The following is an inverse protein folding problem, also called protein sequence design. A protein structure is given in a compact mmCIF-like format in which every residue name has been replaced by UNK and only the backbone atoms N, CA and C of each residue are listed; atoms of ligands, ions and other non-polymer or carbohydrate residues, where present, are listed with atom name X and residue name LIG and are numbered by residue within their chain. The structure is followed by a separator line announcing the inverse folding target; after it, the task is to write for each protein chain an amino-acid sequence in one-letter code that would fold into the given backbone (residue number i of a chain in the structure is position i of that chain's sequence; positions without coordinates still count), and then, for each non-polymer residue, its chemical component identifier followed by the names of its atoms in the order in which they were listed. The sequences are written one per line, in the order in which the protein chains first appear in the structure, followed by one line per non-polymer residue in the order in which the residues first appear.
data_IF_844839915758
#
_entry.id   IF_844839915758
#
_cell.length_a   1.000
_cell.length_b   1.000
_cell.length_c   1.000
_cell.angle_alpha   90.00
_cell.angle_beta   90.00
_cell.angle_gamma   90.00
#
_symmetry.space_group_name_H-M   'P 1'
#
loop_
_entity.id
_entity.type
_entity.pdbx_description
1 polymer ?
#
# COMPACT_ATOMS: atom_id res chain seq x y z
N UNK A 1 -32.49 4.26 -5.82
CA UNK A 1 -32.52 2.93 -6.81
C UNK A 1 -31.57 1.88 -5.72
N UNK A 2 -32.11 1.11 -5.28
CA UNK A 2 -31.07 0.34 -4.03
C UNK A 2 -30.34 -0.73 -5.15
N UNK A 3 -29.04 -0.69 -5.18
CA UNK A 3 -28.50 -2.16 -4.99
C UNK A 3 -27.97 -2.54 -3.42
N UNK A 4 -28.72 -3.48 -3.31
CA UNK A 4 -27.98 -5.09 -2.12
C UNK A 4 -26.74 -5.25 -2.20
N UNK A 5 -26.76 -5.17 -0.55
CA UNK A 5 -26.26 -5.98 -0.05
C UNK A 5 -26.15 -7.77 0.36
N UNK A 6 -25.13 -8.07 -0.23
CA UNK A 6 -25.24 -10.00 -0.36
C UNK A 6 -24.38 -9.79 0.95
N UNK A 7 -25.25 -10.70 1.98
CA UNK A 7 -24.59 -11.45 2.80
C UNK A 7 -24.20 -12.87 2.37
N UNK A 8 -22.63 -13.17 3.40
CA UNK A 8 -22.59 -14.25 3.65
C UNK A 8 -22.32 -14.48 4.78
N UNK A 9 -23.54 -15.01 5.28
CA UNK A 9 -23.25 -15.80 7.33
C UNK A 9 -22.46 -16.45 7.19
N UNK A 10 -21.47 -16.91 7.87
CA UNK A 10 -20.71 -18.28 8.39
C UNK A 10 -20.76 -18.24 10.16
N UNK A 11 -21.09 -18.01 10.57
CA UNK A 11 -21.08 -18.82 12.13
C UNK A 11 -20.71 -20.68 12.10
N UNK A 12 -19.78 -20.70 12.13
CA UNK A 12 -19.58 -21.91 13.10
C UNK A 12 -18.65 -22.00 14.12
N UNK A 13 -19.23 -21.73 15.45
CA UNK A 13 -18.33 -22.15 16.53
C UNK A 13 -19.15 -23.94 16.56
N UNK A 14 -18.27 -24.88 16.68
CA UNK A 14 -18.22 -25.97 17.52
C UNK A 14 -17.24 -26.65 17.07
N UNK A 15 -16.40 -27.86 17.81
CA UNK A 15 -16.21 -27.80 19.24
C UNK A 15 -15.52 -28.94 19.87
N UNK A 16 -14.96 -28.81 20.72
CA UNK A 16 -14.39 -30.36 21.59
C UNK A 16 -13.22 -30.99 21.57
N UNK A 17 -12.31 -30.06 22.34
CA UNK A 17 -11.41 -31.50 22.94
C UNK A 17 -12.52 -32.99 23.62
N UNK A 18 -12.15 -33.98 22.63
CA UNK A 18 -12.28 -35.06 23.16
C UNK A 18 -10.89 -36.05 23.54
N UNK A 19 -10.18 -36.30 24.59
CA UNK A 19 -9.46 -37.11 24.76
C UNK A 19 -10.58 -38.92 25.09
N UNK A 20 -10.20 -39.34 24.20
CA UNK A 20 -10.86 -41.00 24.58
C UNK A 20 -9.56 -41.58 23.82
N UNK A 21 -9.91 -42.56 25.62
CA UNK A 21 -8.33 -44.17 24.84
C UNK A 21 -9.32 -44.40 24.37
N UNK A 22 -8.19 -45.35 23.45
CA UNK A 22 -8.26 -47.05 23.13
C UNK A 22 -9.38 -47.21 21.62
N UNK A 23 -8.81 -47.47 20.64
CA UNK A 23 -8.59 -49.16 20.05
C UNK A 23 -7.41 -49.16 19.05
N UNK A 24 -6.86 -49.34 19.20
CA UNK A 24 -5.29 -49.99 17.86
C UNK A 24 -6.14 -51.22 16.98
N UNK A 25 -6.43 -49.89 15.69
CA UNK A 25 -6.29 -50.94 14.50
C UNK A 25 -5.47 -50.61 13.39
N UNK A 26 -4.50 -51.39 13.13
CA UNK A 26 -4.11 -50.63 11.96
C UNK A 26 -4.44 -50.64 11.00
N UNK A 27 -4.37 -49.28 10.31
CA UNK A 27 -5.09 -48.97 9.00
C UNK A 27 -3.92 -48.23 8.55
N UNK A 28 -3.42 -49.06 7.31
CA UNK A 28 -2.75 -48.69 6.30
C UNK A 28 -3.00 -47.28 5.76
N UNK A 29 -3.20 -46.09 6.16
CA UNK A 29 -3.52 -44.75 5.57
C UNK A 29 -2.33 -44.59 4.90
N UNK A 30 -1.82 -44.85 3.65
CA UNK A 30 -1.33 -43.54 3.21
C UNK A 30 -1.65 -42.09 3.48
N UNK A 31 -1.12 -41.73 4.60
CA UNK A 31 -1.50 -40.19 4.65
C UNK A 31 -0.27 -39.92 4.13
N UNK A 32 -0.41 -39.44 2.89
CA UNK A 32 0.32 -38.27 2.17
C UNK A 32 0.03 -37.12 3.62
N UNK A 33 0.88 -36.96 4.11
CA UNK A 33 1.07 -35.67 4.65
C UNK A 33 1.27 -34.56 4.19
N UNK A 34 0.10 -33.96 4.03
CA UNK A 34 0.05 -32.38 3.12
C UNK A 34 1.45 -31.68 3.79
N UNK A 35 1.98 -31.55 2.91
CA UNK A 35 3.23 -30.63 3.59
C UNK A 35 2.57 -29.38 4.10
N UNK A 36 3.37 -29.07 5.28
CA UNK A 36 2.28 -27.67 6.24
C UNK A 36 3.03 -26.87 5.19
N UNK A 37 1.69 -25.86 5.29
CA UNK A 37 2.00 -24.52 4.23
C UNK A 37 2.99 -23.96 4.70
N UNK A 38 3.87 -23.29 3.71
CA UNK A 38 5.14 -22.46 4.21
C UNK A 38 4.45 -21.53 4.61
N UNK A 39 4.89 -20.62 5.66
CA UNK A 39 4.52 -19.57 6.28
C UNK A 39 5.33 -18.47 5.65
N UNK A 40 4.66 -17.32 5.30
CA UNK A 40 5.59 -15.87 5.35
C UNK A 40 4.86 -14.82 6.36
N UNK A 41 6.28 -14.11 7.02
CA UNK A 41 5.67 -13.10 8.09
C UNK A 41 5.95 -11.70 7.15
N UNK A 42 4.97 -10.66 6.71
CA UNK A 42 5.01 -9.41 6.20
C UNK A 42 5.01 -8.71 6.87
N UNK A 43 5.02 -7.19 6.56
CA UNK A 43 5.02 -5.90 7.33
C UNK A 43 4.19 -4.95 6.14
N UNK A 44 3.32 -4.37 6.49
CA UNK A 44 1.82 -3.72 5.91
C UNK A 44 2.10 -2.28 6.84
N UNK A 45 1.96 -1.22 5.71
CA UNK A 45 1.90 0.26 6.33
C UNK A 45 1.11 0.75 4.79
N UNK A 46 0.29 1.83 5.06
CA UNK A 46 -0.20 2.67 3.98
C UNK A 46 -0.33 4.11 4.72
N UNK A 47 0.49 4.79 3.70
CA UNK A 47 1.01 5.95 3.75
C UNK A 47 0.17 7.23 2.84
N UNK A 48 -0.09 8.40 3.20
CA UNK A 48 -0.37 9.65 2.85
C UNK A 48 0.47 10.86 2.73
N UNK A 49 1.68 10.54 3.23
CA UNK A 49 2.87 11.28 3.49
C UNK A 49 3.10 12.61 2.42
N UNK A 50 2.87 12.70 1.16
CA UNK A 50 2.70 14.04 0.54
C UNK A 50 2.09 14.80 0.60
N UNK A 51 1.12 14.82 1.65
CA UNK A 51 0.24 15.58 2.60
C UNK A 51 0.64 15.82 3.54
N UNK A 52 1.67 15.59 4.10
CA UNK A 52 2.39 15.92 5.74
C UNK A 52 1.13 15.04 6.67
N UNK A 53 0.72 13.85 6.55
CA UNK A 53 -0.13 13.66 7.54
C UNK A 53 0.16 12.15 8.11
N UNK A 54 -0.41 11.92 8.92
CA UNK A 54 -0.35 10.30 9.41
C UNK A 54 -0.61 9.30 8.18
N UNK A 55 -0.24 7.95 8.56
CA UNK A 55 -0.31 6.94 7.77
C UNK A 55 -2.01 6.45 8.11
N UNK A 56 -2.56 6.01 6.92
CA UNK A 56 -3.80 5.61 6.89
C UNK A 56 -3.43 4.49 8.02
N UNK A 57 -2.93 3.56 7.38
CA UNK A 57 -2.51 2.30 8.56
C UNK A 57 -1.27 2.14 9.01
N UNK A 58 -0.68 2.59 10.13
CA UNK A 58 0.17 2.21 10.84
C UNK A 58 1.13 0.98 10.76
N UNK A 59 2.03 0.82 10.64
CA UNK A 59 2.85 -0.38 10.51
C UNK A 59 1.81 -2.04 11.09
N UNK A 60 1.48 -2.74 10.58
CA UNK A 60 1.36 -4.03 11.05
C UNK A 60 1.91 -5.57 10.13
N UNK A 61 2.36 -6.26 11.44
CA UNK A 61 2.81 -7.69 11.12
C UNK A 61 1.86 -8.71 10.89
N UNK A 62 2.23 -9.08 9.68
CA UNK A 62 1.00 -10.45 9.55
C UNK A 62 1.62 -11.51 8.95
N UNK A 63 1.21 -12.40 9.87
CA UNK A 63 1.78 -14.16 8.96
C UNK A 63 0.99 -14.69 8.09
N UNK A 64 1.31 -14.91 7.27
CA UNK A 64 -0.10 -15.93 6.18
C UNK A 64 0.90 -16.97 5.59
N UNK A 65 0.05 -17.92 4.44
CA UNK A 65 0.40 -18.82 3.64
C UNK A 65 1.51 -18.32 2.26
N UNK A 66 2.27 -18.75 2.18
CA UNK A 66 3.15 -18.25 1.06
C UNK A 66 2.39 -18.58 -0.11
N UNK A 67 1.11 -18.90 -0.61
CA UNK A 67 0.63 -18.79 -1.56
C UNK A 67 -0.60 -17.74 -1.74
N UNK A 68 -0.95 -17.06 -0.94
CA UNK A 68 -1.37 -16.11 -0.44
C UNK A 68 -1.02 -14.85 -1.22
N UNK A 69 -1.33 -13.54 -1.54
CA UNK A 69 -0.88 -12.70 -2.37
C UNK A 69 -0.21 -11.29 -1.61
N UNK A 70 0.29 -10.51 -2.10
CA UNK A 70 0.07 -9.25 -1.46
C UNK A 70 -0.99 -7.94 -1.01
N UNK A 71 -2.10 -8.61 -1.64
CA UNK A 71 -3.14 -8.16 -2.03
C UNK A 71 -3.74 -9.16 -0.44
N UNK A 72 -4.00 -10.01 -0.37
CA UNK A 72 -4.20 -10.54 0.85
C UNK A 72 -3.72 -10.36 2.31
N UNK A 73 -2.30 -10.14 2.07
CA UNK A 73 -1.32 -9.72 3.44
C UNK A 73 -2.19 -8.03 3.57
N UNK A 74 -1.98 -7.37 2.76
CA UNK A 74 -2.66 -5.77 2.69
C UNK A 74 -4.53 -5.95 3.41
N UNK A 75 -4.71 -6.83 2.94
CA UNK A 75 -6.33 -6.85 3.55
C UNK A 75 -6.60 -7.67 5.40
N UNK A 76 -5.43 -8.59 5.48
CA UNK A 76 -5.57 -8.98 6.58
C UNK A 76 -4.54 -8.03 7.19
N UNK A 77 -3.75 -7.24 7.63
CA UNK A 77 -3.65 -5.90 8.14
C UNK A 77 -4.41 -4.73 8.04
N UNK A 78 -5.36 -4.01 7.10
CA UNK A 78 -5.88 -3.49 7.37
C UNK A 78 -7.67 -3.64 8.37
N UNK A 79 -7.26 -4.97 8.55
CA UNK A 79 -8.56 -5.59 9.33
C UNK A 79 -9.97 -5.32 8.91
N UNK A 80 -10.12 -4.04 9.93
CA UNK A 80 -11.37 -2.85 9.81
C UNK A 80 -11.46 -1.99 8.63
N UNK A 81 -10.06 -1.56 8.25
CA UNK A 81 -10.46 -0.94 7.18
C UNK A 81 -10.86 -1.35 6.05
N UNK A 82 -11.84 -0.78 5.17
CA UNK A 82 -12.17 -1.39 3.81
C UNK A 82 -11.06 -0.34 3.22
N UNK A 83 -10.95 -1.32 1.77
CA UNK A 83 -9.86 -1.58 1.05
C UNK A 83 -10.61 -1.61 -0.24
N UNK A 84 -10.89 -0.67 -0.87
CA UNK A 84 -11.29 -1.06 -2.72
C UNK A 84 -10.73 -1.07 -3.49
N UNK A 85 -11.04 -2.88 -4.17
CA UNK A 85 -10.14 -3.26 -4.79
C UNK A 85 -11.31 -3.52 -6.22
N UNK A 86 -10.38 -3.38 -7.78
CA UNK A 86 -11.33 -4.10 -8.70
C UNK A 86 -11.04 -5.39 -8.77
N UNK A 87 -12.41 -6.22 -8.32
CA UNK A 87 -12.46 -7.71 -8.32
C UNK A 87 -11.83 -8.61 -9.04
N UNK A 88 -11.50 -8.11 -10.50
CA UNK A 88 -10.97 -8.59 -11.31
C UNK A 88 -9.54 -8.77 -11.46
N UNK A 89 -8.59 -7.62 -11.16
CA UNK A 89 -7.20 -7.38 -11.33
C UNK A 89 -6.27 -6.90 -10.03
N UNK A 90 -6.91 -7.58 -8.91
CA UNK A 90 -6.06 -7.21 -7.86
C UNK A 90 -5.72 -5.80 -7.84
N UNK A 91 -6.27 -4.78 -8.15
CA UNK A 91 -5.81 -3.57 -8.52
C UNK A 91 -6.68 -2.93 -7.12
N UNK A 92 -6.04 -1.84 -6.20
CA UNK A 92 -6.35 -1.56 -5.37
C UNK A 92 -6.43 0.02 -5.51
N UNK A 93 -7.82 0.50 -5.89
CA UNK A 93 -7.99 1.45 -6.17
C UNK A 93 -8.41 2.96 -5.15
N UNK A 94 -8.48 2.15 -3.62
CA UNK A 94 -9.06 3.34 -2.38
C UNK A 94 -8.47 2.59 -0.78
N UNK A 95 -8.27 3.54 -0.23
CA UNK A 95 -8.17 2.81 1.05
C UNK A 95 -8.84 3.59 2.09
N UNK A 96 -10.03 2.94 2.51
CA UNK A 96 -10.57 3.84 3.32
C UNK A 96 -9.68 5.11 4.54
N UNK A 97 -10.14 6.39 4.15
CA UNK A 97 -9.91 7.40 4.63
C UNK A 97 -11.02 8.06 4.74
N UNK A 98 -11.65 8.74 5.91
CA UNK A 98 -12.09 9.86 6.09
C UNK A 98 -11.85 11.49 6.66
N UNK A 99 -10.59 11.89 6.11
CA UNK A 99 -9.29 12.87 6.61
C UNK A 99 -9.64 13.42 5.07
N UNK A 100 -10.28 14.61 5.28
CA UNK A 100 -10.25 15.45 3.94
C UNK A 100 -9.03 16.01 3.69
N UNK A 101 -8.61 15.62 2.11
CA UNK A 101 -7.24 16.62 1.84
C UNK A 101 -7.37 17.72 0.93
N UNK A 102 -7.12 19.05 1.62
CA UNK A 102 -6.82 20.49 1.20
C UNK A 102 -6.32 20.53 -0.02
N UNK A 103 -6.91 20.89 -0.85
CA UNK A 103 -5.85 20.96 -2.31
C UNK A 103 -4.44 21.70 -2.29
N UNK A 104 -5.06 23.18 -1.26
CA UNK A 104 -3.88 23.51 -0.73
C UNK A 104 -2.22 23.04 0.25
N UNK A 105 -2.44 21.64 0.30
CA UNK A 105 -1.96 21.05 1.63
C UNK A 105 -0.72 20.16 0.59
N UNK A 106 -0.40 19.61 -0.55
CA UNK A 106 0.32 18.86 -1.39
C UNK A 106 1.43 19.37 -1.15
N UNK A 107 2.38 18.36 -0.71
CA UNK A 107 3.91 19.25 -0.80
C UNK A 107 4.42 19.37 -1.69
N UNK A 108 3.96 19.16 -2.93
CA UNK A 108 5.17 19.47 -4.33
C UNK A 108 4.26 20.67 -5.60
N UNK A 109 3.18 20.73 -4.76
CA UNK A 109 1.81 21.31 -6.07
C UNK A 109 2.73 22.55 -7.48
N UNK A 110 3.22 23.12 -6.08
CA UNK A 110 3.83 24.07 -7.40
C UNK A 110 4.74 23.63 -8.59
N UNK A 111 5.68 22.33 -8.41
CA UNK A 111 6.28 21.91 -8.73
C UNK A 111 5.73 21.09 -10.07
N UNK A 112 4.80 20.02 -9.84
CA UNK A 112 3.94 19.49 -10.50
C UNK A 112 3.06 20.56 -11.16
N UNK A 113 2.50 21.78 -11.09
CA UNK A 113 1.76 22.50 -11.70
C UNK A 113 3.03 23.23 -12.56
N UNK A 114 4.21 23.29 -12.23
CA UNK A 114 4.66 24.27 -13.03
C UNK A 114 5.54 22.95 -14.53
N UNK A 115 5.44 21.53 -14.16
CA UNK A 115 6.06 20.37 -15.29
C UNK A 115 4.63 20.24 -16.21
N UNK A 116 3.79 19.67 -15.61
CA UNK A 116 2.56 19.37 -16.73
C UNK A 116 1.80 21.04 -16.92
N UNK A 117 2.12 22.31 -16.74
CA UNK A 117 0.99 23.54 -17.28
C UNK A 117 0.17 23.42 -15.99
N UNK A 118 0.22 22.90 -15.75
CA UNK A 118 -1.26 23.02 -14.53
C UNK A 118 -2.33 22.16 -15.36
N UNK A 119 -2.39 21.17 -16.40
CA UNK A 119 -3.18 20.03 -16.72
C UNK A 119 -2.96 19.18 -16.06
N UNK A 120 -2.96 18.66 -15.11
CA UNK A 120 -3.27 17.84 -14.25
C UNK A 120 -4.13 17.56 -12.61
N UNK A 121 -4.25 19.17 -12.25
CA UNK A 121 -5.15 19.68 -11.67
C UNK A 121 -6.25 20.35 -11.88
N UNK A 122 -6.62 20.11 -13.58
CA UNK A 122 -7.78 20.44 -14.33
C UNK A 122 -8.89 19.96 -13.57
N UNK A 123 -9.92 20.13 -13.31
CA UNK A 123 -11.32 19.71 -12.94
C UNK A 123 -12.55 19.44 -14.31
N UNK A 124 -12.11 20.54 -15.06
CA UNK A 124 -13.28 20.54 -16.22
C UNK A 124 -12.90 19.41 -17.26
N UNK A 125 -11.94 18.99 -17.30
CA UNK A 125 -11.71 17.22 -18.10
C UNK A 125 -12.85 16.41 -18.29
N UNK A 126 -13.62 16.54 -19.38
CA UNK A 126 -14.73 15.79 -19.46
C UNK A 126 -14.38 14.09 -19.26
N UNK A 127 -13.59 13.68 -19.84
CA UNK A 127 -13.10 12.24 -19.96
C UNK A 127 -11.93 11.62 -18.69
N UNK A 128 -11.14 13.23 -17.55
CA UNK A 128 -10.40 12.84 -16.99
C UNK A 128 -10.86 13.44 -15.63
N UNK A 129 -11.92 12.94 -14.72
CA UNK A 129 -12.68 13.67 -13.87
C UNK A 129 -12.03 13.44 -12.51
N UNK A 130 -11.74 13.99 -11.47
CA UNK A 130 -11.25 13.64 -10.07
C UNK A 130 -12.07 13.06 -9.38
N UNK A 131 -12.29 11.86 -8.97
CA UNK A 131 -12.62 11.49 -8.16
C UNK A 131 -12.49 11.73 -6.63
N UNK A 132 -13.04 12.74 -6.04
CA UNK A 132 -13.31 12.89 -4.03
C UNK A 132 -14.30 12.16 -4.29
N UNK A 133 -13.86 11.47 -2.99
CA UNK A 133 -14.84 10.77 -2.15
C UNK A 133 -14.26 11.10 -0.23
N UNK A 134 -15.47 11.21 0.23
CA UNK A 134 -15.16 11.53 1.52
C UNK A 134 -15.30 10.95 2.76
N UNK A 135 -15.22 9.03 2.52
CA UNK A 135 -15.07 8.24 3.07
C UNK A 135 -13.73 7.28 2.85
N UNK A 136 -12.60 7.92 1.66
CA UNK A 136 -12.00 7.02 1.00
C UNK A 136 -10.65 8.00 0.19
N UNK A 137 -9.83 7.56 0.04
CA UNK A 137 -8.34 8.52 -0.59
C UNK A 137 -8.55 7.46 -1.88
N UNK A 138 -8.86 7.95 -2.67
CA UNK A 138 -8.66 6.87 -3.99
C UNK A 138 -7.75 7.63 -5.07
N UNK A 139 -7.26 6.65 -6.21
CA UNK A 139 -6.40 6.41 -7.19
C UNK A 139 -6.88 7.47 -8.17
N UNK A 140 -7.82 8.44 -7.77
CA UNK A 140 -7.82 9.63 -8.81
C UNK A 140 -8.11 11.64 -7.92
N UNK A 141 -7.86 10.92 -6.45
CA UNK A 141 -8.03 12.05 -5.80
C UNK A 141 -7.43 13.47 -6.21
N UNK A 142 -7.45 14.20 -5.90
CA UNK A 142 -6.48 15.51 -5.63
C UNK A 142 -6.76 15.69 -7.37
N UNK A 143 -6.16 14.61 -8.05
CA UNK A 143 -5.12 15.32 -10.14
C UNK A 143 -5.65 13.63 -10.31
N UNK A 144 -5.98 13.72 -11.75
CA UNK A 144 -6.67 12.59 -12.94
C UNK A 144 -4.97 11.55 -12.86
N UNK A 145 -3.53 12.12 -12.41
CA UNK A 145 -3.01 10.93 -12.60
C UNK A 145 -2.26 10.84 -10.95
N UNK A 146 -3.19 10.77 -10.12
CA UNK A 146 -2.32 10.44 -8.69
C UNK A 146 -2.32 8.91 -8.68
N UNK A 147 -2.40 8.12 -7.40
CA UNK A 147 -2.99 6.69 -7.55
C UNK A 147 -1.93 6.40 -6.12
N UNK A 148 -2.15 4.89 -6.26
CA UNK A 148 -1.48 3.94 -4.88
C UNK A 148 -0.71 3.50 -5.94
N UNK A 149 0.79 3.79 -4.95
CA UNK A 149 2.00 3.03 -5.41
C UNK A 149 2.38 1.92 -4.22
N UNK A 150 3.02 0.70 -4.40
CA UNK A 150 3.79 0.26 -3.51
C UNK A 150 4.78 -0.26 -3.69
N UNK A 151 5.81 -0.45 -2.69
CA UNK A 151 6.88 -0.96 -2.60
C UNK A 151 7.33 -2.79 -1.84
N UNK A 152 8.17 -3.46 -2.09
CA UNK A 152 8.53 -4.48 -1.76
C UNK A 152 9.66 -4.34 -0.73
N UNK A 153 10.65 -4.22 0.30
CA UNK A 153 11.61 -3.25 0.96
C UNK A 153 12.02 -2.46 0.15
N UNK A 154 11.31 -1.31 -0.24
CA UNK A 154 11.63 -0.06 -0.85
C UNK A 154 12.16 -0.24 -2.20
N UNK A 155 11.76 -1.74 -3.11
CA UNK A 155 11.76 -1.90 -4.44
C UNK A 155 10.25 -2.35 -5.43
N UNK A 156 10.40 -1.38 -6.58
CA UNK A 156 9.15 -1.66 -7.33
C UNK A 156 9.27 -3.07 -7.58
N UNK A 157 10.51 -3.49 -7.60
CA UNK A 157 10.49 -4.79 -8.64
C UNK A 157 11.15 -5.79 -7.90
N UNK A 158 10.85 -6.90 -8.32
CA UNK A 158 11.93 -8.12 -7.92
C UNK A 158 13.06 -8.26 -8.68
N UNK A 159 14.08 -8.88 -7.99
CA UNK A 159 15.50 -9.16 -8.41
C UNK A 159 15.31 -9.41 -9.64
N UNK A 160 14.53 -9.50 -10.52
CA UNK A 160 14.54 -10.36 -12.20
C UNK A 160 13.61 -8.99 -12.85
N UNK A 161 13.57 -8.26 -12.31
CA UNK A 161 13.21 -6.72 -13.07
C UNK A 161 11.59 -6.61 -12.99
N UNK A 162 10.71 -7.65 -12.99
CA UNK A 162 9.53 -7.86 -12.91
C UNK A 162 8.67 -6.97 -11.59
N UNK A 163 7.77 -6.43 -11.97
CA UNK A 163 7.22 -4.99 -11.07
C UNK A 163 6.05 -5.97 -9.93
N UNK A 164 6.69 -5.70 -9.26
CA UNK A 164 5.44 -6.59 -7.70
C UNK A 164 3.94 -5.90 -8.50
N UNK A 165 2.86 -6.69 -8.14
CA UNK A 165 1.67 -6.32 -8.07
C UNK A 165 0.79 -6.90 -6.84
N UNK A 166 -0.17 -6.15 -6.65
CA UNK A 166 -1.28 -6.85 -5.69
C UNK A 166 -1.38 -8.33 -5.64
N UNK A 167 -1.01 -8.56 -6.63
CA UNK A 167 -1.68 -10.30 -7.14
C UNK A 167 -0.36 -11.27 -7.40
N UNK A 168 0.72 -10.47 -6.88
CA UNK A 168 2.06 -11.19 -6.62
C UNK A 168 2.14 -12.36 -5.28
N UNK A 169 2.50 -13.09 -5.34
CA UNK A 169 2.51 -13.96 -4.57
C UNK A 169 3.57 -13.97 -3.36
N UNK A 170 3.00 -14.65 -1.99
CA UNK A 170 3.89 -14.62 -1.16
C UNK A 170 4.90 -15.08 -1.04
N UNK A 171 5.06 -16.05 -1.90
CA UNK A 171 6.09 -17.16 -2.39
C UNK A 171 7.08 -16.74 -2.90
N UNK A 172 7.02 -15.33 -3.68
CA UNK A 172 7.80 -14.70 -4.29
C UNK A 172 8.78 -13.45 -3.90
N UNK A 173 7.76 -13.24 -2.46
CA UNK A 173 8.25 -12.31 -2.04
C UNK A 173 9.25 -12.43 -0.70
N UNK A 174 10.20 -11.87 -0.28
CA UNK A 174 10.90 -12.03 0.75
C UNK A 174 10.71 -12.62 2.29
N UNK A 175 10.80 -13.56 2.94
CA UNK A 175 10.23 -13.78 4.79
C UNK A 175 10.96 -11.98 5.21
N UNK A 176 9.59 -11.57 6.01
CA UNK A 176 9.56 -10.20 6.94
C UNK A 176 10.20 -8.88 6.08
N UNK A 177 9.66 -9.58 4.71
CA UNK A 177 9.33 -7.74 3.75
C UNK A 177 8.35 -6.68 4.28
N UNK A 178 8.44 -5.41 3.91
CA UNK A 178 7.95 -4.61 3.83
C UNK A 178 6.97 -3.99 2.57
N UNK A 179 5.78 -4.49 3.03
CA UNK A 179 5.17 -4.06 1.73
C UNK A 179 4.45 -2.29 2.05
N UNK A 180 4.71 -1.72 1.78
CA UNK A 180 4.84 -0.28 1.93
C UNK A 180 4.08 0.95 0.89
N UNK A 181 2.37 0.65 0.86
CA UNK A 181 1.27 1.78 0.04
C UNK A 181 1.84 3.20 0.97
N UNK A 182 2.23 4.11 -0.40
CA UNK A 182 1.97 5.34 -0.74
C UNK A 182 1.12 5.44 -1.61
N UNK A 183 0.46 6.68 -1.05
CA UNK A 183 -0.03 7.76 -2.34
C UNK A 183 0.52 8.69 -2.76
N UNK A 184 0.89 8.57 -4.39
CA UNK A 184 1.38 9.67 -5.32
C UNK A 184 0.03 10.67 -5.82
N UNK A 185 0.76 11.82 -6.10
CA UNK A 185 0.19 13.25 -6.76
C UNK A 185 1.23 13.22 -8.18
N UNK A 186 2.49 12.30 -8.33
CA UNK A 186 3.07 12.56 -9.10
C UNK A 186 4.04 11.08 -10.12
N UNK A 187 3.02 10.03 -10.00
CA UNK A 187 3.05 8.71 -10.53
C UNK A 187 4.74 8.08 -9.60
N UNK A 188 5.15 8.49 -8.40
CA UNK A 188 6.10 8.02 -7.38
C UNK A 188 7.21 9.44 -8.34
N UNK A 189 6.97 10.43 -8.80
CA UNK A 189 8.17 10.84 -8.56
C UNK A 189 8.47 12.07 -7.56
N UNK A 190 6.85 12.43 -6.53
CA UNK A 190 6.93 12.84 -5.27
C UNK A 190 7.31 12.02 -4.20
N UNK A 191 7.08 10.36 -4.37
CA UNK A 191 7.89 9.53 -3.32
C UNK A 191 9.09 9.45 -3.51
N UNK A 192 10.03 9.63 -4.40
CA UNK A 192 11.45 9.35 -4.84
C UNK A 192 11.90 8.22 -5.17
N UNK A 193 10.64 8.06 -6.31
CA UNK A 193 10.66 6.86 -6.69
C UNK A 193 11.28 6.79 -8.36
N UNK A 194 12.71 6.30 -8.25
CA UNK A 194 13.49 6.22 -9.55
C UNK A 194 12.38 5.74 -10.07
N UNK A 195 12.70 6.62 -12.08
CA UNK A 195 12.08 5.68 -13.78
C UNK A 195 10.75 5.18 -13.61
N UNK A 196 9.86 6.17 -12.36
CA UNK A 196 8.45 5.91 -12.08
C UNK A 196 7.54 6.94 -13.05
N UNK A 197 7.78 8.12 -13.29
CA UNK A 197 6.99 9.47 -13.51
C UNK A 197 7.18 9.58 -15.17
N UNK A 198 6.00 9.69 -15.35
CA UNK A 198 5.93 10.32 -16.97
C UNK A 198 4.24 11.53 -16.58
N UNK A 199 4.83 12.68 -16.91
CA UNK A 199 3.72 13.44 -16.28
C UNK A 199 3.02 14.54 -17.55
N UNK A 200 1.90 14.18 -18.18
CA UNK A 200 1.79 14.93 -19.26
C UNK A 200 1.49 16.08 -19.17
N UNK A 201 1.43 16.67 -20.30
CA UNK A 201 1.83 18.16 -20.00
C UNK A 201 0.99 18.96 -21.26
N UNK A 202 0.20 18.00 -21.80
CA UNK A 202 -1.48 18.70 -22.68
C UNK A 202 -3.03 17.59 -22.50
N UNK A 203 -3.67 18.16 -23.16
CA UNK A 203 -5.07 17.64 -22.89
C UNK A 203 -5.13 17.46 -24.78
N UNK A 204 -5.64 16.24 -25.50
CA UNK A 204 -6.17 16.17 -26.69
C UNK A 204 -7.78 16.38 -26.72
N UNK A 205 -7.81 16.35 -27.75
CA UNK A 205 -9.14 16.88 -28.19
C UNK A 205 -10.83 16.39 -27.96
N UNK A 206 -10.53 15.19 -26.77
CA UNK A 206 -11.34 14.52 -26.55
C UNK A 206 -11.57 14.54 -24.60
N UNK A 207 -10.73 15.77 -24.09
CA UNK A 207 -10.28 15.73 -22.80
C UNK A 207 -9.79 14.51 -22.31
N UNK A 208 -8.75 13.67 -22.85
CA UNK A 208 -7.75 12.72 -21.93
C UNK A 208 -6.66 13.73 -22.00
N UNK A 209 -5.93 13.55 -21.01
CA UNK A 209 -4.50 13.66 -20.68
C UNK A 209 -3.27 13.15 -22.68
N UNK A 210 -2.62 13.89 -22.83
CA UNK A 210 -1.95 13.71 -24.29
C UNK A 210 -0.60 12.99 -23.50
N UNK A 211 -0.40 11.86 -23.43
CA UNK A 211 0.61 10.97 -22.49
C UNK A 211 1.61 11.46 -23.59
N UNK A 212 1.31 11.73 -24.74
CA UNK A 212 2.37 11.56 -26.09
C UNK A 212 3.15 12.76 -25.81
N UNK A 213 2.67 13.85 -24.89
CA UNK A 213 3.18 14.85 -24.49
C UNK A 213 3.98 14.94 -22.90
N UNK A 214 4.45 13.38 -22.38
CA UNK A 214 4.53 13.43 -21.45
C UNK A 214 5.94 13.31 -21.31
N UNK A 215 6.57 14.15 -20.07
CA UNK A 215 8.53 14.72 -20.08
C UNK A 215 8.42 13.51 -18.87
N UNK A 216 9.74 12.64 -18.94
CA UNK A 216 10.17 12.24 -18.04
C UNK A 216 10.25 13.24 -16.98
N UNK A 217 10.18 12.86 -15.64
CA UNK A 217 10.04 13.39 -14.32
C UNK A 217 11.42 12.73 -13.45
N UNK A 218 11.97 13.52 -12.89
CA UNK A 218 13.03 12.56 -12.35
C UNK A 218 12.50 12.69 -10.69
N UNK A 219 13.04 11.91 -9.86
CA UNK A 219 12.43 11.59 -8.05
C UNK A 219 12.41 13.27 -8.09
N UNK A 220 11.93 13.72 -7.29
CA UNK A 220 11.83 15.10 -6.30
C UNK A 220 12.99 15.04 -5.02
N UNK A 221 12.91 14.12 -4.83
CA UNK A 221 14.28 14.24 -3.19
C UNK A 221 14.95 12.85 -3.68
N UNK A 222 15.76 12.42 -3.05
CA UNK A 222 16.68 10.87 -2.71
C UNK A 222 15.70 10.44 -1.82
N UNK A 223 14.95 9.42 -1.80
CA UNK A 223 14.55 8.39 -0.74
C UNK A 223 15.01 7.91 -0.21
N UNK A 224 14.50 7.92 1.27
CA UNK A 224 14.99 6.75 2.27
C UNK A 224 14.55 5.65 2.20
N UNK A 225 15.35 4.63 2.76
CA UNK A 225 14.83 3.15 2.86
C UNK A 225 13.94 3.11 4.57
N UNK A 226 13.02 2.96 4.37
CA UNK A 226 12.59 2.67 5.65
C UNK A 226 11.95 1.54 6.49
N UNK A 227 12.17 0.20 5.71
CA UNK A 227 12.12 -0.65 5.79
C UNK A 227 12.48 -1.25 7.62
N UNK A 228 13.47 -1.03 8.01
CA UNK A 228 13.62 -1.90 9.10
C UNK A 228 13.17 -0.57 9.61
N UNK A 229 12.40 0.63 10.34
CA UNK A 229 11.61 1.42 10.82
C UNK A 229 10.48 0.98 10.80
N UNK A 230 9.88 0.64 9.79
CA UNK A 230 8.50 -0.25 9.74
C UNK A 230 8.44 -1.69 10.09
N UNK A 231 9.31 -2.32 10.16
CA UNK A 231 9.25 -3.81 11.00
C UNK A 231 9.73 -3.50 12.55
N UNK A 232 10.26 -2.38 12.87
CA UNK A 232 10.31 -1.99 14.12
C UNK A 232 9.51 -1.01 14.86
N UNK A 233 8.24 -0.50 14.45
CA UNK A 233 7.29 -0.13 14.44
C UNK A 233 6.12 -0.93 15.11
N UNK A 234 6.16 -2.08 13.58
CA UNK A 234 5.00 -3.11 13.84
C UNK A 234 4.99 -4.02 15.11
N UNK A 235 6.42 -4.17 15.69
CA UNK A 235 6.83 -5.13 16.78
C UNK A 235 7.01 -4.41 18.17
N UNK A 236 7.16 -2.80 18.12
CA UNK A 236 7.18 -2.32 19.30
C UNK A 236 5.77 -2.18 20.19
N UNK A 237 6.24 -2.01 21.55
CA UNK A 237 5.05 -0.77 22.31
C UNK A 237 4.81 0.15 21.50
N UNK A 238 3.56 0.25 21.88
CA UNK A 238 3.10 1.67 21.25
C UNK A 238 2.64 3.27 22.64
N UNK A 239 3.57 2.20 23.91
CA UNK A 239 4.15 2.98 25.08
C UNK A 239 5.47 2.97 25.03
N UNK A 240 6.11 3.05 24.18
CA UNK A 240 7.44 3.12 23.98
C UNK A 240 7.68 4.38 23.81
N UNK A 241 8.84 4.81 24.74
CA UNK A 241 8.29 6.85 24.60
C UNK A 241 9.02 6.93 23.33
N UNK A 242 9.79 6.09 22.02
CA UNK A 242 10.48 6.47 21.58
C UNK A 242 9.44 6.04 20.00
N UNK A 243 8.41 5.52 20.27
CA UNK A 243 6.80 5.14 19.44
C UNK A 243 6.76 5.94 18.27
N UNK A 244 6.40 7.26 19.27
CA UNK A 244 6.28 9.12 18.48
C UNK A 244 7.38 9.10 17.52
N UNK A 245 8.00 9.12 18.30
CA UNK A 245 9.36 9.84 17.34
C UNK A 245 9.58 9.07 15.86
N UNK A 246 9.24 7.30 16.10
CA UNK A 246 9.61 6.94 15.40
C UNK A 246 8.78 6.98 14.28
N UNK A 247 7.27 7.29 14.59
CA UNK A 247 5.94 7.75 13.88
C UNK A 247 6.06 8.90 12.74
N UNK A 248 6.70 9.83 13.63
CA UNK A 248 6.97 11.07 13.16
C UNK A 248 8.20 11.12 11.20
N UNK A 249 9.42 10.22 12.15
CA UNK A 249 10.06 9.73 11.18
C UNK A 249 10.17 8.82 10.22
N UNK A 250 8.89 8.04 10.23
CA UNK A 250 7.71 7.28 8.92
C UNK A 250 7.47 8.35 8.52
N UNK A 251 6.48 9.46 8.87
CA UNK A 251 5.51 10.58 8.39
C UNK A 251 6.58 11.11 7.50
N UNK A 252 7.46 11.91 8.06
CA UNK A 252 8.13 12.56 7.24
C UNK A 252 8.82 12.09 5.69
N UNK A 253 8.28 12.62 4.61
CA UNK A 253 8.76 11.85 3.59
C UNK A 253 9.94 12.43 3.12
N UNK A 254 10.67 13.35 3.46
CA UNK A 254 11.82 14.03 2.87
C UNK A 254 12.77 13.89 3.65
N UNK A 255 13.42 12.44 4.50
CA UNK A 255 13.87 12.53 5.57
C UNK A 255 15.33 11.89 5.38
N UNK A 256 16.03 12.28 6.10
CA UNK A 256 17.62 11.44 5.73
C UNK A 256 17.81 10.25 5.80
N UNK A 257 18.47 9.02 5.71
CA UNK A 257 18.83 8.47 6.08
C UNK A 257 19.29 7.61 7.05
N UNK A 258 20.18 8.66 7.46
CA UNK A 258 20.65 8.54 9.06
C UNK A 258 19.81 8.74 9.79
N UNK A 259 18.70 9.92 9.92
CA UNK A 259 18.07 10.03 10.83
C UNK A 259 16.41 8.87 10.79
N UNK A 260 16.30 8.07 9.48
CA UNK A 260 15.40 6.86 9.57
C UNK A 260 16.28 5.58 9.97
N UNK A 261 17.34 5.78 10.13
CA UNK A 261 18.56 4.44 10.91
C UNK A 261 18.63 5.11 12.35
N UNK A 262 18.97 6.02 12.83
CA UNK A 262 18.73 6.61 14.30
C UNK A 262 17.23 6.17 15.13
N UNK A 263 16.18 6.97 13.91
CA UNK A 263 15.10 6.60 14.63
C UNK A 263 14.68 4.89 14.91
N UNK A 264 15.23 4.04 13.72
CA UNK A 264 14.75 2.16 13.99
C UNK A 264 15.55 1.97 15.02
N UNK A 265 17.01 2.62 15.15
CA UNK A 265 17.93 2.15 16.46
C UNK A 265 17.25 2.16 17.62
N UNK A 266 16.61 3.88 18.28
CA UNK A 266 15.76 4.36 19.52
C UNK A 266 14.85 3.34 19.64
N UNK A 267 14.05 2.15 18.91
CA UNK A 267 13.25 1.56 18.96
C UNK A 267 13.55 -0.16 19.44
#
# INVERSE_FOLDING_TARGET
MTKFIKNKLFALVLGVMVMALGVVAPSFTNTAQAAAATTKTVYVDVERNVFSQSPILEPVKVTLDDSETILDATVQAAATQDIDVDGSSSYVSAFQDSSPIPDNKYTFYNRVNSITNGVVFRTDLPNQPIITDNDYLREKEYDGISGWMFTVNDSLTEDNGTYYTAGTSLAEVPDNAVIRWEFTAAMGADLGLADSAYLPTAVDEYGYYDWSTAVYTAPFFTRADKSELIRKIADADTNDPDYQAALTALQTLQISQDDVDAAAAAL
#
